data_IF_941962183963
#
_entry.id   IF_941962183963
#
_cell.length_a   1.000
_cell.length_b   1.000
_cell.length_c   1.000
_cell.angle_alpha   90.00
_cell.angle_beta   90.00
_cell.angle_gamma   90.00
#
_symmetry.space_group_name_H-M   'P 1'
#
loop_
_entity.id
_entity.type
_entity.pdbx_description
1 polymer ?
#
# COMPACT_ATOMS: atom_id res chain seq x y z
N UNK A 1 -41.34 42.49 -32.14
CA UNK A 1 -41.98 41.02 -32.76
C UNK A 1 -41.11 40.19 -32.93
N UNK A 2 -40.09 39.34 -32.90
CA UNK A 2 -39.75 38.27 -32.94
C UNK A 2 -39.12 37.49 -31.55
N UNK A 3 -39.44 36.72 -31.12
CA UNK A 3 -39.23 36.06 -29.51
C UNK A 3 -38.09 35.23 -30.62
N UNK A 4 -37.25 34.43 -30.15
CA UNK A 4 -36.14 33.39 -30.34
C UNK A 4 -35.72 32.91 -28.66
N UNK A 5 -37.02 32.00 -28.63
CA UNK A 5 -36.32 30.83 -27.40
C UNK A 5 -35.38 30.06 -27.48
N UNK A 6 -34.34 30.31 -27.38
CA UNK A 6 -32.89 29.24 -27.29
C UNK A 6 -33.57 28.52 -25.87
N UNK A 7 -33.88 27.04 -26.14
CA UNK A 7 -34.22 26.00 -25.46
C UNK A 7 -32.56 25.13 -25.25
N UNK A 8 -32.00 25.52 -24.30
CA UNK A 8 -30.53 24.84 -24.06
C UNK A 8 -31.36 23.81 -23.44
N UNK A 9 -30.91 22.33 -23.79
CA UNK A 9 -31.12 21.00 -23.46
C UNK A 9 -29.80 20.98 -22.51
N UNK A 10 -30.09 20.44 -21.43
CA UNK A 10 -29.17 19.94 -20.18
C UNK A 10 -28.93 18.27 -20.21
N UNK A 11 -29.73 18.03 -21.08
CA UNK A 11 -29.53 16.40 -20.40
C UNK A 11 -28.53 15.40 -21.03
N UNK A 12 -27.20 16.46 -21.38
CA UNK A 12 -25.72 15.69 -21.45
C UNK A 12 -24.57 16.44 -20.98
N UNK A 13 -24.18 16.62 -19.48
CA UNK A 13 -23.32 16.89 -19.04
C UNK A 13 -22.70 15.94 -17.95
N UNK A 14 -21.46 15.05 -18.66
CA UNK A 14 -20.79 14.01 -18.41
C UNK A 14 -19.67 14.72 -17.32
N UNK A 15 -20.18 14.45 -15.96
CA UNK A 15 -18.88 14.84 -14.98
C UNK A 15 -17.77 14.67 -15.06
N UNK A 16 -17.23 16.07 -15.86
CA UNK A 16 -15.22 16.01 -16.29
C UNK A 16 -14.84 17.28 -15.40
N UNK A 17 -13.89 17.44 -14.43
CA UNK A 17 -12.70 18.19 -13.90
C UNK A 17 -12.75 19.31 -14.76
N UNK A 18 -13.76 20.72 -15.19
CA UNK A 18 -13.57 22.14 -15.54
C UNK A 18 -14.80 23.05 -15.46
N UNK A 19 -15.02 22.95 -14.00
CA UNK A 19 -15.86 24.01 -13.43
C UNK A 19 -15.55 25.51 -13.74
N UNK A 20 -14.05 26.04 -13.75
CA UNK A 20 -13.75 27.09 -13.98
C UNK A 20 -13.88 27.94 -15.11
N UNK A 21 -13.83 27.32 -16.75
CA UNK A 21 -13.80 27.95 -17.95
C UNK A 21 -15.63 28.22 -18.36
N UNK A 22 -16.72 27.91 -17.68
CA UNK A 22 -18.14 28.38 -17.88
C UNK A 22 -18.63 29.94 -17.61
N UNK A 23 -17.32 30.24 -16.40
CA UNK A 23 -18.27 31.33 -15.64
C UNK A 23 -17.54 33.00 -16.51
N UNK A 24 -16.19 32.45 -17.17
CA UNK A 24 -15.79 33.57 -18.05
C UNK A 24 -16.61 33.97 -19.68
N UNK A 25 -17.53 32.66 -20.07
CA UNK A 25 -18.46 32.69 -21.25
C UNK A 25 -19.60 33.47 -20.79
N UNK A 26 -20.00 33.81 -19.67
CA UNK A 26 -21.63 34.30 -19.75
C UNK A 26 -20.84 35.57 -19.30
N UNK A 27 -20.17 36.12 -18.40
CA UNK A 27 -19.87 37.35 -18.38
C UNK A 27 -19.61 38.50 -20.00
N UNK A 28 -19.30 37.56 -20.94
CA UNK A 28 -18.89 38.29 -22.20
C UNK A 28 -20.49 38.60 -22.67
N UNK A 29 -20.93 38.02 -22.91
CA UNK A 29 -22.29 37.35 -23.18
C UNK A 29 -23.32 38.71 -23.04
N UNK A 30 -23.18 39.07 -21.92
CA UNK A 30 -23.48 40.66 -21.03
C UNK A 30 -23.53 42.52 -21.93
N UNK A 31 -22.08 42.26 -21.92
CA UNK A 31 -21.75 43.29 -22.20
C UNK A 31 -22.05 43.88 -23.50
N UNK A 32 -22.27 42.82 -24.66
CA UNK A 32 -22.74 43.01 -25.96
C UNK A 32 -24.10 43.71 -26.04
N UNK A 33 -25.21 43.44 -25.08
CA UNK A 33 -26.55 43.93 -25.04
C UNK A 33 -27.00 45.28 -24.63
N UNK A 34 -25.84 46.63 -24.01
CA UNK A 34 -26.21 47.62 -23.17
C UNK A 34 -25.86 48.91 -24.60
N UNK A 35 -26.00 48.17 -25.65
CA UNK A 35 -26.25 49.76 -26.66
C UNK A 35 -27.81 50.24 -27.00
N UNK A 36 -28.58 49.40 -26.46
CA UNK A 36 -30.24 50.02 -26.84
C UNK A 36 -30.91 50.35 -26.20
N UNK A 37 -30.92 50.26 -24.83
CA UNK A 37 -32.26 50.27 -23.72
C UNK A 37 -31.58 51.24 -22.87
N UNK A 38 -31.35 52.75 -22.85
CA UNK A 38 -30.92 53.66 -21.85
C UNK A 38 -32.65 54.09 -21.95
N UNK A 39 -33.31 53.67 -21.00
CA UNK A 39 -34.36 54.46 -19.77
C UNK A 39 -35.24 53.44 -18.81
N UNK A 40 -34.64 52.59 -18.78
CA UNK A 40 -35.34 51.55 -18.11
C UNK A 40 -34.02 50.91 -16.81
N UNK A 41 -32.70 51.27 -16.34
CA UNK A 41 -32.09 50.95 -16.09
C UNK A 41 -31.86 51.53 -14.80
N UNK A 42 -32.33 52.08 -14.10
CA UNK A 42 -31.94 52.44 -12.39
C UNK A 42 -32.27 52.15 -11.45
N UNK A 43 -33.83 51.24 -11.91
CA UNK A 43 -34.12 49.83 -10.82
C UNK A 43 -33.74 48.32 -10.75
N UNK A 44 -32.96 48.06 -12.16
CA UNK A 44 -32.41 47.01 -12.72
C UNK A 44 -31.20 46.91 -12.05
N UNK A 45 -30.10 47.93 -11.76
CA UNK A 45 -28.80 47.18 -11.89
C UNK A 45 -28.80 46.78 -9.80
N UNK A 46 -29.38 47.53 -9.31
CA UNK A 46 -29.56 47.56 -8.06
C UNK A 46 -29.85 45.76 -7.34
N UNK A 47 -30.76 45.38 -8.19
CA UNK A 47 -31.02 44.19 -8.13
C UNK A 47 -29.98 42.98 -8.85
N UNK A 48 -29.43 43.52 -9.42
CA UNK A 48 -28.87 41.91 -10.02
C UNK A 48 -27.39 42.27 -9.45
N UNK A 49 -26.70 43.53 -8.65
CA UNK A 49 -25.67 43.45 -7.56
C UNK A 49 -26.07 42.87 -6.44
N UNK A 50 -27.07 43.25 -5.82
CA UNK A 50 -27.69 42.22 -4.38
C UNK A 50 -27.52 40.73 -4.89
N UNK A 51 -28.09 40.32 -5.96
CA UNK A 51 -28.13 38.60 -6.32
C UNK A 51 -27.20 38.49 -6.68
N UNK A 52 -25.73 39.30 -7.00
CA UNK A 52 -24.47 38.20 -7.86
C UNK A 52 -23.81 38.32 -6.13
N UNK A 53 -23.89 39.26 -5.17
CA UNK A 53 -23.59 39.08 -3.87
C UNK A 53 -24.49 38.11 -3.27
N UNK A 54 -25.59 37.81 -3.01
CA UNK A 54 -25.81 36.62 -2.42
C UNK A 54 -25.40 35.04 -3.42
N UNK A 55 -24.96 35.30 -4.48
CA UNK A 55 -24.68 33.97 -4.91
C UNK A 55 -23.21 33.82 -4.50
N UNK A 56 -21.77 35.06 -4.12
CA UNK A 56 -20.84 34.55 -3.62
C UNK A 56 -20.41 34.36 -2.54
N UNK A 57 -21.72 34.71 -1.21
CA UNK A 57 -21.62 34.69 0.05
C UNK A 57 -22.12 32.97 0.36
N UNK A 58 -22.75 32.23 -1.03
CA UNK A 58 -22.74 30.77 -0.66
C UNK A 58 -22.37 29.97 -0.93
N UNK A 59 -20.75 30.54 -1.86
CA UNK A 59 -20.40 29.24 -2.01
C UNK A 59 -19.09 28.72 -0.56
N UNK A 60 -19.95 28.05 0.34
CA UNK A 60 -18.97 27.17 0.81
C UNK A 60 -18.14 26.23 0.07
N UNK A 61 -16.99 27.00 0.09
CA UNK A 61 -15.30 26.13 -0.59
C UNK A 61 -15.77 24.82 0.27
N UNK A 62 -16.58 23.99 -0.94
CA UNK A 62 -16.12 21.86 -0.11
C UNK A 62 -14.18 22.15 -0.12
N UNK A 63 -14.42 22.32 1.24
CA UNK A 63 -13.06 21.76 1.69
C UNK A 63 -13.24 20.21 1.30
N UNK A 64 -12.02 19.97 0.29
CA UNK A 64 -11.62 18.45 -0.08
C UNK A 64 -11.26 17.72 1.28
N UNK A 65 -12.05 17.12 1.76
CA UNK A 65 -12.03 16.43 2.36
C UNK A 65 -10.99 15.29 2.50
N UNK A 66 -9.74 15.66 2.61
CA UNK A 66 -8.34 14.85 2.32
C UNK A 66 -9.14 13.20 3.07
N UNK A 67 -9.02 12.45 1.69
CA UNK A 67 -9.28 11.03 2.53
C UNK A 67 -8.35 10.81 3.21
N UNK A 68 -8.28 9.89 4.43
CA UNK A 68 -7.61 9.52 5.56
C UNK A 68 -6.38 9.17 4.80
N UNK A 69 -5.26 9.18 5.38
CA UNK A 69 -3.99 9.01 5.10
C UNK A 69 -4.07 7.03 5.13
N UNK A 70 -3.78 6.17 4.15
CA UNK A 70 -3.71 4.70 4.32
C UNK A 70 -2.27 4.48 4.85
N UNK A 71 -2.53 3.43 5.83
CA UNK A 71 -0.94 2.93 6.61
C UNK A 71 -1.06 1.63 5.72
N UNK A 72 0.63 2.29 5.25
CA UNK A 72 0.65 0.95 4.57
C UNK A 72 1.85 0.45 5.03
N UNK A 73 2.38 -1.46 4.50
CA UNK A 73 3.41 -2.02 4.91
C UNK A 73 3.98 -2.31 3.58
N UNK A 74 5.53 -2.16 3.33
CA UNK A 74 6.30 -2.69 2.51
C UNK A 74 7.41 -3.91 2.55
N UNK A 75 6.96 -4.89 1.55
CA UNK A 75 7.53 -6.22 2.01
C UNK A 75 7.74 -7.25 1.05
N UNK A 76 8.31 -8.21 1.71
CA UNK A 76 8.60 -9.03 0.67
C UNK A 76 8.09 -10.44 0.71
N UNK A 77 6.85 -11.33 -0.10
CA UNK A 77 6.36 -11.94 0.11
C UNK A 77 7.33 -13.46 0.02
N UNK A 78 8.01 -14.57 1.19
CA UNK A 78 8.51 -15.73 -0.03
C UNK A 78 7.56 -16.57 -0.08
N UNK A 79 8.05 -17.46 -1.04
CA UNK A 79 7.07 -18.35 -1.93
C UNK A 79 7.30 -19.86 -1.10
N UNK A 80 6.16 -19.80 -0.24
CA UNK A 80 6.59 -21.63 0.96
C UNK A 80 6.24 -22.41 -0.03
N UNK A 81 6.15 -22.25 -1.51
CA UNK A 81 5.96 -23.77 -2.12
C UNK A 81 7.59 -24.04 -2.30
N UNK A 82 8.59 -23.12 -2.24
CA UNK A 82 9.85 -23.70 -2.85
C UNK A 82 10.24 -24.78 -1.88
N UNK A 83 11.16 -25.55 -1.94
CA UNK A 83 10.97 -26.46 -0.70
C UNK A 83 12.33 -25.96 -0.23
N UNK A 84 13.49 -25.37 -0.49
CA UNK A 84 14.32 -24.63 0.22
C UNK A 84 13.85 -22.73 1.31
N UNK A 85 12.94 -22.30 1.14
CA UNK A 85 12.26 -21.41 1.25
C UNK A 85 11.33 -21.38 2.51
N UNK A 86 10.93 -22.87 2.25
CA UNK A 86 9.92 -23.94 3.01
C UNK A 86 10.86 -23.69 4.43
N UNK A 87 11.72 -24.08 4.65
CA UNK A 87 12.99 -24.06 6.26
C UNK A 87 13.28 -22.35 6.75
N UNK A 88 12.58 -22.34 7.66
CA UNK A 88 12.52 -21.11 8.42
C UNK A 88 13.86 -20.43 8.90
N UNK A 89 14.96 -21.14 8.84
CA UNK A 89 16.55 -20.67 8.96
C UNK A 89 17.12 -20.54 7.66
N UNK A 90 16.84 -20.64 6.24
CA UNK A 90 17.06 -20.03 5.27
C UNK A 90 16.09 -18.22 5.68
N UNK A 91 14.99 -18.39 5.90
CA UNK A 91 14.37 -17.36 5.76
C UNK A 91 14.99 -16.50 6.39
N UNK A 92 15.38 -17.07 7.63
CA UNK A 92 16.38 -16.00 9.16
C UNK A 92 17.95 -15.46 8.49
N UNK A 93 18.28 -16.25 7.71
CA UNK A 93 19.34 -16.25 7.42
C UNK A 93 19.39 -14.94 6.02
N UNK A 94 17.98 -14.59 5.32
CA UNK A 94 18.07 -13.77 4.31
C UNK A 94 17.78 -12.38 4.80
N UNK A 95 16.66 -12.92 6.01
CA UNK A 95 16.30 -11.45 6.92
C UNK A 95 17.36 -11.16 7.10
N UNK A 96 18.37 -11.96 7.78
CA UNK A 96 19.73 -10.78 9.07
C UNK A 96 20.07 -10.13 8.11
N UNK A 97 20.69 -10.60 6.44
CA UNK A 97 21.19 -9.92 5.46
C UNK A 97 20.82 -9.11 5.58
N UNK A 98 19.89 -8.68 4.82
CA UNK A 98 18.82 -8.01 4.18
C UNK A 98 18.84 -6.35 5.24
N UNK A 99 18.59 -7.22 7.26
CA UNK A 99 18.93 -6.06 7.97
C UNK A 99 20.08 -5.00 8.65
N UNK A 100 20.50 -6.43 8.34
CA UNK A 100 21.99 -5.98 8.88
C UNK A 100 22.72 -4.67 7.57
N UNK A 101 22.51 -4.99 6.67
CA UNK A 101 23.12 -3.86 5.81
C UNK A 101 21.76 -2.40 5.22
N UNK A 102 20.91 -2.65 6.41
CA UNK A 102 19.81 -1.24 6.48
C UNK A 102 19.31 -0.89 4.96
N UNK A 103 19.09 -1.61 4.62
CA UNK A 103 18.61 -0.87 3.02
C UNK A 103 17.45 0.22 3.10
N UNK A 104 18.08 0.89 2.40
CA UNK A 104 17.85 2.58 2.64
C UNK A 104 16.36 2.91 1.22
N UNK A 105 15.58 4.10 1.96
CA UNK A 105 14.72 4.85 1.09
C UNK A 105 14.30 5.86 1.88
N UNK A 106 14.45 6.76 0.73
CA UNK A 106 14.11 8.15 1.17
C UNK A 106 12.84 9.13 1.78
N UNK A 107 11.80 8.02 1.61
CA UNK A 107 10.68 8.42 1.66
C UNK A 107 9.52 7.32 2.55
N UNK A 108 10.12 6.49 3.10
CA UNK A 108 10.07 5.25 3.86
C UNK A 108 10.65 5.25 5.16
N UNK A 109 9.65 4.61 6.00
CA UNK A 109 10.46 4.83 7.72
C UNK A 109 10.32 3.39 8.10
N UNK A 110 12.01 2.94 7.80
CA UNK A 110 12.53 1.51 8.20
C UNK A 110 11.28 0.95 9.53
N UNK A 111 10.64 0.17 8.79
CA UNK A 111 10.10 -0.65 9.52
C UNK A 111 10.54 -2.67 9.43
N UNK A 112 10.80 -3.26 10.27
CA UNK A 112 11.37 -4.39 9.72
C UNK A 112 10.26 -5.76 11.10
N UNK A 113 9.26 -4.91 11.79
CA UNK A 113 8.25 -5.80 12.29
C UNK A 113 6.66 -5.83 10.84
N UNK A 114 6.44 -7.11 11.31
CA UNK A 114 5.01 -7.30 10.50
C UNK A 114 3.86 -6.18 10.54
N UNK A 115 3.78 -5.73 11.90
CA UNK A 115 2.51 -4.56 12.04
C UNK A 115 3.49 -3.22 11.56
N UNK A 116 2.82 -2.16 11.32
CA UNK A 116 3.57 -1.09 11.20
C UNK A 116 3.11 -0.34 13.28
N UNK A 117 4.44 0.85 13.05
CA UNK A 117 4.66 0.80 14.83
C UNK A 117 3.39 1.47 15.30
N UNK A 118 2.60 1.88 14.78
CA UNK A 118 1.02 2.82 15.29
C UNK A 118 0.56 1.29 15.63
N UNK A 119 0.56 -0.04 15.35
CA UNK A 119 -0.29 -1.06 16.14
C UNK A 119 1.13 -1.65 16.48
N UNK A 120 2.00 -1.66 16.67
CA UNK A 120 3.04 -2.55 17.56
C UNK A 120 2.90 -2.87 19.13
N UNK A 121 3.09 -3.85 19.62
CA UNK A 121 2.42 -4.03 20.86
C UNK A 121 4.13 -4.01 21.48
N UNK A 122 4.13 -3.25 22.31
CA UNK A 122 5.50 -3.01 22.71
C UNK A 122 6.16 -4.80 23.43
N UNK A 123 7.07 -4.88 22.20
CA UNK A 123 7.77 -6.37 22.46
C UNK A 123 8.75 -5.92 22.00
N UNK A 124 9.90 -6.54 23.38
CA UNK A 124 11.63 -5.97 23.14
C UNK A 124 11.81 -7.40 22.19
N UNK A 125 12.21 -6.74 21.06
CA UNK A 125 13.00 -6.92 19.72
C UNK A 125 14.44 -7.64 20.01
N UNK A 126 14.38 -8.86 20.40
CA UNK A 126 15.89 -9.62 20.96
C UNK A 126 16.70 -9.70 19.12
N UNK A 127 16.96 -8.62 18.06
CA UNK A 127 17.97 -9.42 17.30
C UNK A 127 19.38 -9.78 18.13
N UNK A 128 19.66 -10.93 17.77
CA UNK A 128 20.90 -11.13 17.93
C UNK A 128 21.16 -11.25 16.11
N UNK A 129 23.02 -11.57 16.91
CA UNK A 129 23.89 -11.24 15.19
C UNK A 129 23.68 -12.53 15.23
N UNK A 130 23.07 -13.08 13.57
CA UNK A 130 23.10 -14.78 13.34
C UNK A 130 23.96 -14.69 12.45
N UNK A 131 24.99 -16.49 12.96
CA UNK A 131 25.86 -16.34 11.87
C UNK A 131 24.56 -17.22 10.10
N UNK A 132 24.50 -15.82 9.32
CA UNK A 132 23.77 -16.32 8.61
C UNK A 132 24.85 -17.00 7.32
N UNK A 133 25.80 -17.39 7.47
CA UNK A 133 26.64 -18.68 6.84
C UNK A 133 26.09 -19.69 6.94
N UNK A 134 26.22 -20.16 8.42
CA UNK A 134 26.41 -21.01 9.04
C UNK A 134 24.52 -21.80 9.30
N UNK A 135 23.86 -20.73 9.00
CA UNK A 135 22.34 -21.55 9.33
C UNK A 135 21.90 -21.83 7.82
N UNK A 136 22.24 -20.94 6.69
CA UNK A 136 22.28 -21.78 5.08
C UNK A 136 22.96 -22.98 4.77
N UNK A 137 24.22 -23.27 6.31
CA UNK A 137 24.52 -24.33 5.56
C UNK A 137 23.92 -25.57 6.64
N UNK A 138 23.48 -25.35 7.64
CA UNK A 138 23.07 -26.36 8.62
C UNK A 138 21.13 -26.60 7.74
N UNK A 139 21.08 -25.56 6.66
CA UNK A 139 19.97 -26.23 6.06
C UNK A 139 20.13 -27.12 4.53
N UNK A 140 21.65 -27.21 4.41
CA UNK A 140 21.86 -27.96 3.34
C UNK A 140 21.96 -27.04 2.26
N UNK A 141 22.22 -26.06 2.18
CA UNK A 141 22.56 -25.11 1.15
C UNK A 141 24.27 -25.10 1.28
N UNK A 142 24.95 -25.35 -0.13
CA UNK A 142 26.10 -25.60 -0.22
C UNK A 142 26.73 -24.69 -1.31
N UNK A 143 27.97 -24.51 -1.61
CA UNK A 143 28.60 -23.49 -2.50
C UNK A 143 28.13 -24.67 -3.95
N UNK A 144 28.17 -25.72 -4.29
CA UNK A 144 27.79 -27.09 -5.01
C UNK A 144 26.20 -26.85 -5.50
N UNK A 145 25.64 -27.18 -4.30
CA UNK A 145 23.99 -26.60 -4.12
C UNK A 145 23.22 -25.30 -3.93
N UNK A 146 24.19 -24.18 -4.38
CA UNK A 146 23.65 -22.86 -3.51
C UNK A 146 21.60 -22.60 -3.81
N UNK A 147 21.40 -21.19 -2.59
CA UNK A 147 20.21 -20.71 -2.89
C UNK A 147 20.09 -20.16 -4.16
N UNK A 148 18.66 -20.74 -4.99
CA UNK A 148 18.62 -19.63 -6.04
C UNK A 148 17.41 -18.46 -5.50
N UNK A 149 17.53 -17.53 -5.75
CA UNK A 149 16.48 -16.72 -5.34
C UNK A 149 16.04 -16.00 -6.92
N UNK A 150 14.82 -15.83 -7.41
CA UNK A 150 14.54 -15.28 -8.22
C UNK A 150 13.84 -13.97 -7.39
N UNK A 151 14.31 -12.78 -7.80
CA UNK A 151 13.37 -11.76 -7.11
C UNK A 151 12.89 -10.74 -7.73
N UNK A 152 11.61 -10.69 -7.57
CA UNK A 152 10.71 -9.92 -8.26
C UNK A 152 10.21 -8.65 -8.02
N UNK A 153 10.10 -7.51 -8.76
CA UNK A 153 9.54 -6.29 -8.41
C UNK A 153 8.99 -5.59 -9.82
N UNK A 154 8.47 -4.24 -9.04
CA UNK A 154 8.42 -3.16 -10.24
C UNK A 154 9.17 -2.72 -10.72
N UNK A 155 9.48 -2.78 -11.97
CA UNK A 155 10.40 -1.77 -12.88
C UNK A 155 10.26 -0.16 -12.62
N UNK A 156 10.03 0.21 -11.86
CA UNK A 156 9.92 1.97 -11.24
C UNK A 156 10.79 1.99 -10.08
N UNK A 157 10.36 3.49 -9.61
CA UNK A 157 10.85 4.00 -8.24
C UNK A 157 10.03 3.61 -7.67
N UNK A 158 10.01 3.83 -6.57
CA UNK A 158 11.46 3.18 -5.51
C UNK A 158 11.28 1.50 -5.99
N UNK A 159 10.40 0.81 -6.27
CA UNK A 159 10.92 -0.62 -5.92
C UNK A 159 11.70 -1.32 -6.67
N UNK A 160 12.24 -0.20 -7.92
CA UNK A 160 13.56 -1.08 -8.49
C UNK A 160 14.90 -1.00 -7.91
N UNK A 161 14.86 0.14 -7.24
CA UNK A 161 16.01 0.87 -6.73
C UNK A 161 16.06 -0.44 -5.70
N UNK A 162 15.31 -0.64 -4.25
CA UNK A 162 15.20 -1.55 -3.55
C UNK A 162 15.00 -2.89 -3.70
N UNK A 163 14.52 -2.91 -5.04
CA UNK A 163 14.80 -4.64 -5.15
C UNK A 163 16.43 -5.28 -5.50
N UNK A 164 16.93 -3.62 -6.36
CA UNK A 164 18.65 -3.78 -6.73
C UNK A 164 19.23 -3.88 -5.27
N UNK A 165 18.94 -3.23 -4.59
CA UNK A 165 20.19 -3.66 -3.37
C UNK A 165 19.38 -4.52 -2.43
N UNK A 166 18.44 -5.06 -2.12
CA UNK A 166 18.05 -6.42 -1.88
C UNK A 166 19.29 -7.37 -2.29
N UNK A 167 18.75 -7.35 -4.21
CA UNK A 167 19.69 -8.44 -4.90
C UNK A 167 20.97 -8.13 -4.62
N UNK A 168 22.02 -7.03 -4.45
CA UNK A 168 23.09 -6.64 -4.25
C UNK A 168 23.44 -7.63 -2.89
N UNK A 169 23.05 -7.28 -1.79
CA UNK A 169 23.03 -7.76 -0.06
C UNK A 169 22.92 -9.11 -0.87
N UNK A 170 22.36 -9.53 -0.94
CA UNK A 170 22.04 -10.83 -0.53
C UNK A 170 23.19 -12.03 -1.63
N UNK A 171 23.79 -11.30 -3.12
CA UNK A 171 24.80 -11.55 -3.78
C UNK A 171 25.78 -11.97 -2.85
N UNK A 172 26.10 -11.16 -1.36
CA UNK A 172 27.28 -10.79 -1.30
C UNK A 172 27.73 -12.55 -0.49
N UNK A 173 26.96 -13.19 -0.54
CA UNK A 173 27.00 -15.14 -0.02
C UNK A 173 27.43 -15.84 -1.26
N UNK A 174 28.43 -16.37 -1.31
CA UNK A 174 28.63 -17.49 -1.84
C UNK A 174 27.44 -18.44 -2.00
N UNK A 175 27.04 -18.77 -1.12
CA UNK A 175 25.78 -19.88 -0.73
C UNK A 175 24.48 -19.10 -1.61
N UNK A 176 24.58 -18.42 -1.91
CA UNK A 176 23.29 -17.09 -2.58
C UNK A 176 23.50 -16.78 -4.01
N UNK A 177 22.68 -17.26 -4.97
CA UNK A 177 22.78 -17.09 -6.53
C UNK A 177 21.48 -16.23 -6.86
N UNK A 178 21.39 -14.99 -6.62
CA UNK A 178 20.06 -14.24 -7.29
C UNK A 178 20.19 -13.56 -8.47
N UNK A 179 18.71 -13.80 -9.17
CA UNK A 179 18.43 -13.18 -10.63
C UNK A 179 16.85 -12.18 -10.24
N UNK A 180 17.56 -10.81 -10.16
CA UNK A 180 16.51 -9.67 -9.87
C UNK A 180 16.16 -9.63 -11.12
N UNK A 181 14.40 -9.59 -11.13
CA UNK A 181 13.89 -9.44 -12.21
C UNK A 181 12.97 -7.60 -12.04
N UNK A 182 13.26 -7.07 -12.79
CA UNK A 182 12.63 -5.81 -12.52
C UNK A 182 11.08 -5.61 -13.74
N UNK A 183 9.90 -5.94 -13.63
CA UNK A 183 8.69 -6.10 -14.63
C UNK A 183 7.89 -5.39 -14.45
N UNK A 184 6.66 -5.15 -14.97
CA UNK A 184 5.88 -4.43 -15.60
C UNK A 184 4.53 -5.14 -13.77
N UNK A 185 3.88 -4.40 -13.45
CA UNK A 185 2.84 -4.17 -12.41
C UNK A 185 2.23 -5.39 -12.60
N UNK A 186 1.58 -5.16 -14.51
CA UNK A 186 0.61 -6.10 -14.69
C UNK A 186 1.47 -7.53 -14.61
N UNK A 187 2.84 -7.84 -14.91
CA UNK A 187 3.30 -8.86 -15.29
C UNK A 187 3.79 -9.28 -13.64
N UNK A 188 4.06 -8.82 -12.88
CA UNK A 188 3.87 -8.98 -11.11
C UNK A 188 3.01 -9.60 -10.64
N UNK A 189 1.57 -9.45 -11.27
CA UNK A 189 0.55 -9.85 -10.49
C UNK A 189 0.55 -11.31 -11.61
N UNK A 190 1.33 -11.46 -12.68
CA UNK A 190 0.58 -12.48 -13.56
C UNK A 190 1.61 -13.77 -12.76
N UNK A 191 3.04 -13.08 -12.24
CA UNK A 191 3.81 -13.91 -11.45
C UNK A 191 3.72 -14.80 -10.49
N UNK A 192 3.16 -13.74 -9.46
CA UNK A 192 2.32 -14.25 -8.26
C UNK A 192 1.56 -15.25 -8.15
N UNK A 193 0.78 -15.40 -9.37
CA UNK A 193 -0.33 -15.82 -9.19
C UNK A 193 0.31 -17.23 -9.65
N UNK A 194 0.87 -17.24 -10.72
CA UNK A 194 1.54 -18.56 -10.96
C UNK A 194 2.55 -19.10 -9.80
N UNK A 195 3.20 -18.52 -9.06
CA UNK A 195 4.25 -18.96 -7.97
C UNK A 195 5.45 -18.90 -8.29
N UNK A 196 6.07 -17.96 -9.61
CA UNK A 196 7.43 -17.98 -10.61
C UNK A 196 7.86 -17.09 -9.44
N UNK A 197 8.38 -17.20 -8.57
CA UNK A 197 9.22 -16.45 -8.12
C UNK A 197 10.11 -17.41 -6.80
N UNK A 198 10.90 -16.62 -5.96
CA UNK A 198 11.19 -16.94 -4.32
C UNK A 198 10.82 -15.69 -3.79
N UNK A 199 11.64 -14.83 -4.09
CA UNK A 199 10.99 -13.73 -3.58
C UNK A 199 9.60 -12.41 -4.44
N UNK A 200 8.89 -11.92 -3.90
CA UNK A 200 8.31 -11.04 -4.25
C UNK A 200 7.84 -9.80 -3.82
N UNK A 201 8.22 -8.65 -4.35
CA UNK A 201 7.84 -7.77 -3.63
C UNK A 201 6.09 -7.34 -3.30
N UNK A 202 5.46 -6.75 -2.47
CA UNK A 202 4.30 -6.87 -1.81
C UNK A 202 4.42 -5.67 -0.83
N UNK A 203 2.63 -4.92 -0.59
CA UNK A 203 2.46 -3.79 0.24
C UNK A 203 0.92 -4.61 0.93
N UNK A 204 1.00 -3.89 1.54
CA UNK A 204 -0.37 -4.06 2.11
C UNK A 204 -0.95 -2.50 2.85
N UNK A 205 -2.54 -2.29 2.42
CA UNK A 205 -2.67 -0.55 2.67
C UNK A 205 -3.63 -0.93 3.42
N UNK A 206 -4.19 -0.45 4.62
CA UNK A 206 -4.97 -0.03 5.37
C UNK A 206 -6.01 1.04 5.67
N UNK A 207 -6.94 1.59 5.53
CA UNK A 207 -7.37 2.94 5.67
C UNK A 207 -7.79 3.50 7.17
N UNK A 208 -8.07 2.42 7.99
CA UNK A 208 -8.12 2.80 8.99
C UNK A 208 -6.92 1.35 10.21
N UNK A 209 -6.05 2.13 10.98
CA UNK A 209 -5.20 1.25 11.57
C UNK A 209 -5.90 0.26 12.66
N UNK A 210 -6.31 -1.30 12.22
CA UNK A 210 -6.91 -2.14 12.88
C UNK A 210 -5.72 -3.23 12.61
N UNK A 211 -4.92 -3.79 13.51
CA UNK A 211 -4.30 -5.35 13.75
C UNK A 211 -4.79 -6.92 13.07
N UNK A 212 -6.22 -6.85 13.01
CA UNK A 212 -6.64 -8.09 12.23
C UNK A 212 -6.57 -7.63 11.14
N UNK A 213 -6.45 -6.10 10.17
CA UNK A 213 -6.75 -6.52 8.83
C UNK A 213 -5.21 -6.55 8.25
N UNK A 214 -4.35 -6.10 8.77
CA UNK A 214 -2.68 -7.00 8.23
C UNK A 214 -2.35 -8.46 8.59
N UNK A 215 -3.32 -8.94 9.89
CA UNK A 215 -2.44 -10.46 10.51
C UNK A 215 -3.46 -11.51 9.28
N UNK A 216 -4.64 -11.21 9.32
CA UNK A 216 -5.58 -12.20 8.68
C UNK A 216 -5.15 -12.61 7.12
N UNK A 217 -4.53 -12.09 6.45
CA UNK A 217 -4.01 -12.75 5.46
C UNK A 217 -2.91 -13.77 5.83
N UNK A 218 -2.65 -14.17 6.99
CA UNK A 218 -2.05 -15.32 7.19
C UNK A 218 -2.33 -16.32 7.55
N UNK A 219 -3.78 -16.60 7.65
CA UNK A 219 -4.89 -17.36 7.51
C UNK A 219 -3.98 -18.17 6.26
N UNK A 220 -3.93 -19.85 6.78
CA UNK A 220 -3.66 -20.67 5.16
C UNK A 220 -4.74 -20.55 4.67
N UNK A 221 -6.36 -20.57 4.49
CA UNK A 221 -6.83 -20.45 3.93
C UNK A 221 -7.72 -18.99 3.23
N UNK A 222 -6.87 -17.94 3.71
CA UNK A 222 -7.21 -16.70 3.19
C UNK A 222 -7.16 -16.49 1.49
N UNK A 223 -7.49 -15.82 0.68
CA UNK A 223 -7.82 -15.49 -0.45
C UNK A 223 -6.64 -14.42 -1.08
N UNK A 224 -5.87 -14.26 -0.36
CA UNK A 224 -4.79 -12.95 -0.19
C UNK A 224 -3.08 -13.96 0.06
N UNK A 225 -3.75 -15.56 0.51
CA UNK A 225 -2.63 -15.91 0.73
C UNK A 225 -1.72 -16.72 -0.59
N UNK A 226 -1.41 -15.86 -1.17
CA UNK A 226 -0.94 -16.46 -2.81
C UNK A 226 0.23 -17.30 -2.56
N UNK A 227 1.41 -16.80 -1.47
CA UNK A 227 1.99 -17.35 -1.33
C UNK A 227 2.39 -18.80 -0.32
N UNK A 228 0.96 -19.20 -0.10
CA UNK A 228 1.87 -20.76 0.56
C UNK A 228 1.79 -20.50 1.84
N UNK A 229 1.86 -19.34 2.80
CA UNK A 229 2.07 -20.11 4.03
C UNK A 229 1.15 -20.25 4.92
N UNK A 230 1.56 -21.58 5.46
CA UNK A 230 0.52 -21.89 5.87
C UNK A 230 0.88 -22.77 7.45
N UNK A 231 0.50 -22.26 8.71
CA UNK A 231 0.82 -22.57 9.78
C UNK A 231 -0.66 -23.10 11.24
N UNK A 232 -0.76 -24.04 11.13
CA UNK A 232 -1.54 -24.34 12.21
C UNK A 232 -2.10 -23.75 13.37
N UNK A 233 -1.16 -23.44 14.56
CA UNK A 233 -1.36 -22.26 15.00
C UNK A 233 -1.86 -20.84 14.73
N UNK A 234 -0.95 -20.71 13.77
CA UNK A 234 -1.41 -19.21 13.19
C UNK A 234 -3.02 -19.64 12.93
N UNK A 235 -3.29 -19.87 12.19
CA UNK A 235 -5.11 -20.63 11.83
C UNK A 235 -5.53 -20.97 13.23
N UNK A 236 -5.46 -21.11 14.24
CA UNK A 236 -6.05 -21.48 15.21
C UNK A 236 -6.51 -20.28 16.02
N UNK A 237 -5.08 -19.64 16.13
CA UNK A 237 -5.38 -18.49 16.85
C UNK A 237 -6.21 -17.40 15.98
N UNK A 238 -6.25 -16.75 15.18
CA UNK A 238 -7.07 -15.97 14.36
C UNK A 238 -8.38 -16.41 14.16
N UNK A 239 -8.67 -17.84 13.93
CA UNK A 239 -9.85 -18.32 14.33
C UNK A 239 -10.44 -17.86 15.77
N UNK A 240 -9.77 -18.07 17.29
CA UNK A 240 -9.76 -17.49 17.93
C UNK A 240 -10.18 -15.99 18.48
N UNK A 241 -9.51 -15.41 17.81
CA UNK A 241 -9.91 -13.79 18.10
C UNK A 241 -10.78 -12.93 16.80
N UNK A 242 -11.53 -14.43 15.83
CA UNK A 242 -12.68 -13.77 15.50
C UNK A 242 -13.80 -14.00 16.26
N UNK A 243 -13.63 -14.35 17.45
CA UNK A 243 -14.82 -14.73 18.44
C UNK A 243 -15.42 -13.49 19.06
N UNK A 244 -16.20 -13.08 19.59
CA UNK A 244 -17.16 -11.47 20.01
C UNK A 244 -16.61 -11.82 21.51
N UNK A 245 -16.74 -12.75 22.22
CA UNK A 245 -16.43 -13.45 23.78
C UNK A 245 -15.20 -12.64 24.23
N UNK A 246 -14.15 -12.56 23.70
CA UNK A 246 -12.87 -12.05 24.29
C UNK A 246 -12.90 -11.02 24.93
N UNK A 247 -12.43 -11.00 26.35
CA UNK A 247 -12.12 -9.34 26.91
C UNK A 247 -10.86 -8.53 26.53
N UNK A 248 -10.30 -8.08 26.56
CA UNK A 248 -9.04 -6.89 25.59
C UNK A 248 -7.73 -7.64 26.07
N UNK A 249 -7.66 -7.86 27.02
CA UNK A 249 -6.79 -8.51 27.86
C UNK A 249 -6.59 -9.60 26.72
N UNK A 250 -7.15 -10.85 27.02
CA UNK A 250 -7.23 -12.23 25.96
C UNK A 250 -6.96 -11.30 25.00
N UNK A 251 -7.83 -10.62 24.59
CA UNK A 251 -7.09 -10.04 22.77
C UNK A 251 -6.03 -9.90 22.73
N UNK A 252 -5.65 -8.67 23.32
CA UNK A 252 -4.02 -8.42 22.73
C UNK A 252 -3.00 -9.77 23.39
N UNK A 253 -3.70 -10.79 24.43
CA UNK A 253 -2.58 -11.69 24.78
C UNK A 253 -2.30 -12.61 23.05
N UNK A 254 -3.15 -13.07 22.76
CA UNK A 254 -3.46 -14.29 21.19
C UNK A 254 -2.89 -13.04 20.35
N UNK A 255 -3.12 -11.94 20.36
CA UNK A 255 -2.43 -11.38 19.35
C UNK A 255 -0.63 -11.27 19.21
N UNK A 256 -0.33 -10.78 20.21
CA UNK A 256 1.11 -10.73 21.17
C UNK A 256 1.50 -12.23 20.62
N UNK A 257 1.13 -13.41 20.86
CA UNK A 257 1.32 -14.67 20.36
C UNK A 257 1.70 -14.56 18.99
N UNK A 258 -0.01 -14.48 18.41
CA UNK A 258 0.26 -14.46 16.73
C UNK A 258 1.43 -13.55 15.76
N UNK A 259 1.99 -12.41 16.79
CA UNK A 259 3.03 -12.21 16.37
C UNK A 259 4.30 -12.77 15.96
N UNK A 260 4.24 -13.11 17.48
CA UNK A 260 5.58 -13.85 17.96
C UNK A 260 5.77 -14.91 16.68
N UNK A 261 4.78 -16.03 16.57
CA UNK A 261 4.91 -17.21 15.33
C UNK A 261 5.55 -16.84 14.28
N UNK A 262 4.51 -15.65 13.51
CA UNK A 262 4.45 -15.07 12.36
C UNK A 262 6.41 -14.03 12.24
N UNK A 263 6.95 -13.81 13.06
CA UNK A 263 8.48 -13.09 13.02
C UNK A 263 9.40 -14.23 13.36
N UNK A 264 9.23 -15.24 14.44
CA UNK A 264 9.79 -16.52 14.36
C UNK A 264 9.85 -17.32 13.42
N UNK A 265 8.78 -17.54 12.58
CA UNK A 265 8.43 -18.48 10.83
C UNK A 265 9.01 -17.28 9.87
N UNK A 266 9.69 -16.23 10.31
CA UNK A 266 9.98 -15.14 9.06
C UNK A 266 8.72 -15.17 7.63
N UNK A 267 7.32 -15.29 8.12
CA UNK A 267 6.14 -15.01 7.39
C UNK A 267 6.57 -14.12 5.89
N UNK A 268 7.04 -12.98 6.89
CA UNK A 268 7.32 -11.76 5.66
C UNK A 268 8.87 -11.46 5.45
N UNK A 269 9.34 -10.73 4.77
CA UNK A 269 10.74 -9.79 4.98
C UNK A 269 10.39 -8.60 4.86
N UNK A 270 9.71 -7.75 6.39
CA UNK A 270 9.24 -6.24 6.01
C UNK A 270 10.46 -5.53 6.06
N UNK A 271 10.13 -4.26 5.38
CA UNK A 271 11.13 -3.47 5.10
C UNK A 271 10.56 -1.79 5.70
N UNK A 272 9.54 -1.25 5.34
CA UNK A 272 9.52 -0.41 5.28
C UNK A 272 7.99 -0.02 5.71
N UNK A 273 7.32 0.74 6.24
CA UNK A 273 6.20 1.81 6.37
C UNK A 273 5.98 2.87 6.05
N UNK A 274 4.72 3.30 5.53
CA UNK A 274 4.73 4.38 4.86
C UNK A 274 2.91 4.97 4.71
N UNK A 275 2.67 6.21 4.71
CA UNK A 275 1.11 6.63 4.74
C UNK A 275 0.90 6.86 3.07
N UNK A 276 0.14 6.85 2.56
CA UNK A 276 -0.66 7.08 1.05
C UNK A 276 -1.87 7.90 1.53
#
# INVERSE_FOLDING_TARGET
MISVLFFINFSKLAYNNHSLEIYSGICMAYSLFQSQAVKFAKNFAIFTACFCFFLSANAKTVEKVASPAKLCTYFYDFNFHDPQLKKPEVRQAIKAMVFSNRIKYENGEINYHILPKSLQVETESHWSPIAVEQLLIQSGIRSKSPLYLNILFENQKPHNVIGRQISRVLAQSDLIRVNPQAVKKSELIVQRNKGNYQLIRSEQCVEKPNVMLFLARFASTHSENLNGYANAEVDKLLVKLQTKKLNNAKRVALIQQLIEILEQDVAILPLYEFSK
#
